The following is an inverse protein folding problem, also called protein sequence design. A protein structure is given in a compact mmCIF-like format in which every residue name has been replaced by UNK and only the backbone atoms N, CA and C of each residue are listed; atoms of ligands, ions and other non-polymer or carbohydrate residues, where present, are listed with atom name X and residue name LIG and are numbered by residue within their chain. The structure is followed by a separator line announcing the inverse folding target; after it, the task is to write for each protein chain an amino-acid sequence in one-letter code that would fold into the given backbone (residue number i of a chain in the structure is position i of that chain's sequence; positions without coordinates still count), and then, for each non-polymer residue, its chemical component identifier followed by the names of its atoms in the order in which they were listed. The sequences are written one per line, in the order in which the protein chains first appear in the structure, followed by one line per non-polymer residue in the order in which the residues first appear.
data_IF_475380076054
#
_entry.id   IF_475380076054
#
_cell.length_a   1.000
_cell.length_b   1.000
_cell.length_c   1.000
_cell.angle_alpha   90.00
_cell.angle_beta   90.00
_cell.angle_gamma   90.00
#
_symmetry.space_group_name_H-M   'P 1'
#
loop_
_entity.id
_entity.type
_entity.pdbx_description
1 polymer ?
#
# COMPACT_ATOMS: atom_id res chain seq x y z
N UNK A 1 -9.11 -33.85 -17.41
CA UNK A 1 -7.71 -33.28 -17.10
C UNK A 1 -7.39 -33.92 -16.12
N UNK A 2 -6.21 -34.49 -15.46
CA UNK A 2 -5.71 -34.75 -14.39
C UNK A 2 -5.19 -33.59 -13.57
N UNK A 3 -5.31 -33.60 -12.50
CA UNK A 3 -5.29 -32.71 -11.53
C UNK A 3 -3.10 -32.44 -11.87
N UNK A 4 -3.09 -30.72 -11.84
CA UNK A 4 -1.38 -31.18 -11.69
C UNK A 4 -1.08 -30.40 -10.26
N UNK A 5 -1.04 -32.01 -9.70
CA UNK A 5 -0.72 -32.32 -8.42
C UNK A 5 1.23 -30.82 -7.76
N UNK A 6 1.96 -30.76 -8.94
CA UNK A 6 2.76 -30.18 -9.04
C UNK A 6 2.97 -28.57 -8.31
N UNK A 7 1.90 -27.96 -8.85
CA UNK A 7 1.82 -27.06 -8.70
C UNK A 7 0.60 -26.71 -7.57
N UNK A 8 -0.25 -27.67 -6.77
CA UNK A 8 -1.13 -27.73 -5.89
C UNK A 8 0.01 -28.07 -4.41
N UNK A 9 0.87 -28.54 -4.78
CA UNK A 9 1.24 -29.21 -3.53
C UNK A 9 2.20 -27.67 -3.71
N UNK A 10 2.74 -27.03 -4.54
CA UNK A 10 3.53 -26.06 -4.02
C UNK A 10 2.31 -24.62 -3.45
N UNK A 11 1.10 -24.61 -3.57
CA UNK A 11 0.46 -23.76 -2.90
C UNK A 11 0.03 -24.18 -1.81
N UNK A 12 -0.20 -25.68 -1.32
CA UNK A 12 -0.30 -26.35 -0.03
C UNK A 12 0.64 -25.57 0.77
N UNK A 13 2.10 -25.97 0.32
CA UNK A 13 3.26 -25.46 1.05
C UNK A 13 3.30 -24.32 1.51
N UNK A 14 3.22 -23.63 0.63
CA UNK A 14 2.69 -21.73 0.59
C UNK A 14 1.56 -21.64 2.13
N UNK A 15 0.55 -22.00 1.55
CA UNK A 15 -0.41 -22.16 3.21
C UNK A 15 -0.06 -22.67 4.00
N UNK A 16 0.82 -23.62 4.09
CA UNK A 16 1.21 -23.99 5.60
C UNK A 16 2.11 -22.69 6.38
N UNK A 17 3.09 -22.63 5.36
CA UNK A 17 3.62 -21.22 5.83
C UNK A 17 2.99 -20.09 6.17
N UNK A 18 2.61 -20.08 5.70
CA UNK A 18 1.70 -18.85 5.91
C UNK A 18 0.78 -19.33 7.17
N UNK A 19 -0.10 -20.22 7.33
CA UNK A 19 -0.58 -20.80 8.57
C UNK A 19 0.10 -20.93 10.17
N UNK A 20 1.45 -21.24 9.89
CA UNK A 20 2.53 -21.22 11.13
C UNK A 20 3.04 -20.24 11.61
N UNK A 21 3.70 -19.43 11.01
CA UNK A 21 4.22 -18.21 10.36
C UNK A 21 3.46 -16.93 11.46
N UNK A 22 4.16 -15.92 11.81
CA UNK A 22 3.96 -14.48 12.00
C UNK A 22 3.72 -13.65 11.08
N UNK A 23 3.29 -13.24 10.12
CA UNK A 23 3.07 -12.00 9.14
C UNK A 23 3.29 -10.75 9.54
N UNK A 24 4.22 -10.14 9.71
CA UNK A 24 4.57 -8.49 10.15
C UNK A 24 4.66 -7.91 8.76
N UNK A 25 4.68 -7.88 7.58
CA UNK A 25 5.04 -7.16 6.38
C UNK A 25 3.61 -6.15 6.33
N UNK A 26 4.24 -4.97 6.59
CA UNK A 26 3.33 -4.21 6.55
C UNK A 26 1.95 -3.77 5.29
N UNK A 27 2.59 -4.25 4.29
CA UNK A 27 2.16 -4.12 2.71
C UNK A 27 1.43 -5.46 2.66
N UNK A 28 1.58 -6.52 3.33
CA UNK A 28 0.58 -7.76 3.50
C UNK A 28 -0.48 -7.64 4.44
N UNK A 29 -1.94 -8.75 3.97
CA UNK A 29 -2.98 -9.01 4.80
C UNK A 29 -3.38 -10.57 4.18
N UNK A 30 -4.47 -10.89 4.84
CA UNK A 30 -5.19 -12.38 5.00
C UNK A 30 -6.42 -11.49 4.24
N UNK A 31 -6.86 -12.44 3.14
CA UNK A 31 -8.38 -12.12 2.61
C UNK A 31 -9.21 -12.77 3.21
N UNK A 32 -10.96 -12.75 3.34
CA UNK A 32 -11.88 -13.49 3.11
C UNK A 32 -11.70 -14.65 2.57
N UNK A 33 -12.76 -15.46 2.78
CA UNK A 33 -13.35 -16.55 1.55
C UNK A 33 -13.80 -16.14 0.31
N UNK A 34 -14.46 -15.41 0.68
CA UNK A 34 -15.37 -14.76 -0.08
C UNK A 34 -14.64 -14.20 -1.44
N UNK A 35 -13.63 -13.37 -0.69
CA UNK A 35 -12.58 -12.72 -1.50
C UNK A 35 -12.30 -14.26 -2.76
N UNK A 36 -11.66 -15.01 -1.95
CA UNK A 36 -11.06 -16.04 -2.69
C UNK A 36 -12.29 -16.82 -3.80
N UNK A 37 -13.53 -17.09 -3.43
CA UNK A 37 -14.35 -17.20 -4.11
C UNK A 37 -14.32 -16.98 -5.23
N UNK A 38 -14.77 -15.26 -5.12
CA UNK A 38 -14.42 -14.69 -6.57
C UNK A 38 -13.57 -14.52 -7.41
N UNK A 39 -12.53 -14.54 -6.68
CA UNK A 39 -10.88 -14.24 -7.79
C UNK A 39 -11.36 -16.11 -8.42
N UNK A 40 -11.72 -16.86 -7.78
CA UNK A 40 -11.81 -18.49 -8.76
C UNK A 40 -13.27 -18.81 -9.85
N UNK A 41 -13.83 -17.65 -9.62
CA UNK A 41 -14.94 -17.36 -10.53
C UNK A 41 -14.63 -17.61 -12.29
N UNK A 42 -15.80 -18.04 -12.37
CA UNK A 42 -15.95 -18.07 -13.90
C UNK A 42 -15.66 -16.72 -14.78
N UNK A 43 -15.94 -15.60 -14.02
CA UNK A 43 -15.35 -14.09 -14.66
C UNK A 43 -14.25 -14.17 -14.71
N UNK A 44 -13.18 -14.86 -14.73
CA UNK A 44 -12.18 -14.92 -15.15
C UNK A 44 -11.89 -15.26 -16.60
N UNK A 45 -12.91 -15.56 -17.16
CA UNK A 45 -13.00 -16.57 -18.92
C UNK A 45 -13.42 -14.84 -19.52
N UNK A 46 -14.04 -13.79 -19.01
CA UNK A 46 -14.58 -13.01 -19.68
C UNK A 46 -13.51 -12.07 -20.41
N UNK A 47 -13.39 -11.42 -21.43
CA UNK A 47 -12.47 -10.41 -21.94
C UNK A 47 -13.66 -8.94 -22.29
N UNK A 48 -13.67 -7.76 -21.53
CA UNK A 48 -14.18 -7.02 -21.31
C UNK A 48 -13.78 -5.82 -20.96
N UNK A 49 -13.02 -5.63 -22.31
CA UNK A 49 -11.82 -3.77 -22.78
C UNK A 49 -13.11 -2.66 -22.95
N UNK A 50 -12.94 -1.62 -22.51
CA UNK A 50 -13.87 -0.22 -21.99
C UNK A 50 -14.08 -0.64 -20.97
N UNK A 51 -15.33 0.42 -20.84
CA UNK A 51 -15.90 0.78 -19.27
C UNK A 51 -17.82 0.01 -19.60
N UNK A 52 -18.21 -0.11 -18.32
CA UNK A 52 -19.24 0.00 -18.20
C UNK A 52 -20.80 0.54 -19.20
N UNK A 53 -21.09 -0.01 -19.79
CA UNK A 53 -21.90 0.69 -20.78
C UNK A 53 -21.28 0.92 -22.04
N UNK A 54 -19.68 0.79 -22.32
CA UNK A 54 -19.33 1.11 -23.61
C UNK A 54 -18.18 0.34 -23.79
N UNK A 55 -18.62 -1.06 -23.82
CA UNK A 55 -17.41 -2.29 -24.08
C UNK A 55 -17.03 -2.32 -25.99
N UNK A 56 -15.73 -2.91 -26.00
CA UNK A 56 -15.53 -3.08 -27.24
C UNK A 56 -15.99 -4.52 -27.46
N UNK A 57 -16.54 -5.08 -26.73
CA UNK A 57 -17.33 -7.02 -26.60
C UNK A 57 -18.42 -7.16 -26.20
N UNK A 58 -18.83 -7.84 -27.33
CA UNK A 58 -20.48 -8.40 -26.44
C UNK A 58 -20.43 -8.96 -25.42
N UNK A 59 -21.30 -9.34 -24.81
CA UNK A 59 -21.55 -10.21 -23.61
C UNK A 59 -21.21 -9.64 -22.58
N UNK A 60 -21.38 -8.41 -22.36
CA UNK A 60 -20.56 -7.90 -21.01
C UNK A 60 -21.76 -7.63 -19.94
N UNK A 61 -23.15 -7.46 -20.17
CA UNK A 61 -23.90 -6.93 -19.59
C UNK A 61 -23.86 -6.94 -18.16
N UNK A 62 -23.78 -8.67 -17.77
CA UNK A 62 -23.44 -9.10 -16.32
C UNK A 62 -22.37 -8.62 -15.55
N UNK A 63 -20.98 -8.68 -16.22
CA UNK A 63 -19.52 -8.02 -15.92
C UNK A 63 -19.83 -6.52 -15.67
N UNK A 64 -20.48 -6.01 -16.24
CA UNK A 64 -21.09 -4.64 -16.12
C UNK A 64 -21.31 -4.54 -15.21
N UNK A 65 -22.86 -5.04 -14.51
CA UNK A 65 -22.76 -5.15 -13.05
C UNK A 65 -21.95 -5.33 -11.69
N UNK A 66 -21.16 -6.03 -11.99
CA UNK A 66 -19.61 -6.35 -11.30
C UNK A 66 -19.33 -5.17 -10.82
N UNK A 67 -18.35 -4.47 -12.17
CA UNK A 67 -17.47 -3.71 -12.37
C UNK A 67 -18.50 -2.19 -11.66
N UNK A 68 -19.94 -1.73 -12.22
CA UNK A 68 -20.61 -0.99 -11.73
C UNK A 68 -20.56 -0.92 -10.05
N UNK A 69 -21.19 -2.05 -9.68
CA UNK A 69 -21.11 -2.33 -7.85
C UNK A 69 -19.39 -2.07 -7.19
N UNK A 70 -18.66 -2.49 -7.64
CA UNK A 70 -17.13 -1.78 -6.91
C UNK A 70 -16.65 -0.17 -7.28
N UNK A 71 -17.55 0.00 -8.33
CA UNK A 71 -17.07 1.44 -8.26
C UNK A 71 -18.19 2.31 -7.24
N UNK A 72 -19.24 1.99 -6.98
CA UNK A 72 -20.16 2.86 -6.09
C UNK A 72 -19.75 2.30 -4.53
N UNK A 73 -19.35 0.82 -4.57
CA UNK A 73 -18.94 0.90 -3.55
C UNK A 73 -17.52 1.59 -2.85
N UNK A 74 -16.78 1.57 -3.71
CA UNK A 74 -15.32 2.56 -3.67
C UNK A 74 -15.59 3.55 -3.25
N UNK A 75 -16.68 4.27 -4.44
CA UNK A 75 -17.12 5.96 -3.65
C UNK A 75 -17.60 6.42 -2.73
N UNK A 76 -18.45 5.23 -2.26
CA UNK A 76 -19.17 5.11 -1.09
C UNK A 76 -18.33 5.29 -0.35
N UNK A 77 -17.20 4.50 -0.07
CA UNK A 77 -16.10 4.16 1.03
C UNK A 77 -15.51 5.83 1.52
N UNK A 78 -15.13 6.18 0.15
CA UNK A 78 -14.06 7.28 0.34
C UNK A 78 -14.67 8.65 0.13
N UNK A 79 -16.01 8.50 0.01
CA UNK A 79 -17.01 9.85 -0.72
C UNK A 79 -16.74 10.37 -2.17
N UNK A 80 -16.04 9.95 -2.86
CA UNK A 80 -15.66 9.86 -4.06
C UNK A 80 -16.51 10.26 -4.93
N UNK A 81 -16.26 11.47 -6.11
CA UNK A 81 -17.40 11.02 -7.08
C UNK A 81 -17.22 10.59 -8.16
N UNK A 82 -15.68 9.70 -8.50
CA UNK A 82 -15.32 8.92 -9.45
C UNK A 82 -14.50 8.02 -8.98
N UNK A 83 -14.41 6.46 -9.20
CA UNK A 83 -13.60 5.96 -9.31
C UNK A 83 -13.61 5.11 -10.49
N UNK A 84 -12.40 4.71 -10.31
CA UNK A 84 -11.66 3.38 -11.79
C UNK A 84 -11.17 2.55 -11.05
N UNK A 85 -11.75 1.14 -11.02
CA UNK A 85 -11.31 0.33 -10.31
C UNK A 85 -10.72 -1.13 -11.04
N UNK A 86 -10.37 -0.45 -12.57
CA UNK A 86 -9.53 -1.40 -13.65
C UNK A 86 -7.81 -1.13 -13.25
N UNK A 87 -6.84 -0.60 -12.38
CA UNK A 87 -6.18 -0.68 -12.38
C UNK A 87 -5.08 -2.59 -12.08
N UNK A 88 -4.58 -2.75 -12.65
CA UNK A 88 -4.02 -4.50 -12.10
C UNK A 88 -3.65 -4.35 -10.81
N UNK A 89 -2.62 -2.55 -10.67
CA UNK A 89 -1.77 -2.46 -9.18
C UNK A 89 -1.57 -1.53 -9.27
N UNK A 90 -1.05 -0.86 -7.96
CA UNK A 90 -0.75 0.42 -7.74
C UNK A 90 -0.12 0.73 -8.14
N UNK A 91 0.89 0.20 -8.62
CA UNK A 91 2.02 0.93 -9.85
C UNK A 91 1.50 1.16 -10.93
N UNK A 92 0.16 0.57 -11.90
CA UNK A 92 -0.42 0.71 -12.92
C UNK A 92 -1.15 2.14 -12.70
N UNK A 93 -1.79 1.85 -11.64
CA UNK A 93 -2.39 3.30 -11.37
C UNK A 93 -2.09 3.88 -11.32
N UNK A 94 -0.55 4.55 -10.55
CA UNK A 94 0.11 5.76 -10.60
C UNK A 94 0.69 5.84 -11.76
N UNK A 95 1.30 4.68 -12.89
CA UNK A 95 1.60 4.80 -14.23
C UNK A 95 0.43 5.68 -15.03
N UNK A 96 -1.04 5.60 -14.64
CA UNK A 96 -2.37 5.96 -15.64
C UNK A 96 -2.20 7.18 -15.47
N UNK A 97 -2.13 7.59 -14.02
CA UNK A 97 -2.03 9.16 -13.84
C UNK A 97 -0.89 10.39 -14.10
N UNK A 98 0.75 9.44 -14.26
CA UNK A 98 1.51 10.09 -14.63
C UNK A 98 0.74 10.06 -16.14
N UNK A 99 0.23 9.72 -17.06
CA UNK A 99 0.16 9.34 -18.79
C UNK A 99 -0.58 10.25 -18.96
N UNK A 100 -2.00 10.70 -17.97
CA UNK A 100 -2.92 11.51 -18.02
C UNK A 100 -2.57 13.15 -17.80
N UNK A 101 -1.34 13.38 -16.95
CA UNK A 101 -0.99 14.38 -16.07
C UNK A 101 0.26 15.06 -16.80
N UNK A 102 0.77 14.09 -17.52
CA UNK A 102 2.59 14.63 -17.70
C UNK A 102 2.73 13.75 -18.68
N UNK A 103 3.99 14.66 -19.67
CA UNK A 103 4.20 14.27 -20.62
C UNK A 103 5.91 13.38 -20.54
N UNK A 104 7.03 12.61 -21.41
CA UNK A 104 7.81 12.09 -21.04
C UNK A 104 8.68 13.61 -20.37
N UNK A 105 9.67 13.25 -19.58
CA UNK A 105 10.62 14.44 -19.34
C UNK A 105 9.96 15.48 -18.58
N UNK A 106 8.99 15.96 -17.97
CA UNK A 106 8.52 16.73 -16.89
C UNK A 106 8.88 16.13 -14.98
N UNK A 107 8.64 17.39 -14.65
CA UNK A 107 9.20 17.25 -13.59
C UNK A 107 7.95 17.24 -12.72
N UNK A 108 8.13 16.20 -11.52
CA UNK A 108 7.54 15.81 -10.32
C UNK A 108 8.24 15.44 -8.92
N UNK A 109 7.31 16.38 -7.91
CA UNK A 109 7.99 15.71 -6.53
C UNK A 109 7.80 14.79 -6.02
N UNK A 110 8.58 13.94 -5.62
CA UNK A 110 7.78 12.75 -4.23
C UNK A 110 8.64 12.75 -3.22
N UNK A 111 8.44 11.97 -1.94
CA UNK A 111 9.06 11.36 -0.99
C UNK A 111 10.57 10.75 -1.48
N UNK A 112 11.08 10.80 -0.66
CA UNK A 112 12.85 10.08 -1.38
C UNK A 112 12.66 8.74 -0.83
N UNK A 113 12.89 7.84 -1.82
CA UNK A 113 12.65 6.39 -1.70
C UNK A 113 13.72 6.05 -0.45
N UNK A 114 15.00 6.50 0.14
CA UNK A 114 15.40 5.97 1.43
C UNK A 114 14.73 6.60 2.37
N UNK A 115 14.21 7.53 2.12
CA UNK A 115 13.20 8.33 3.77
C UNK A 115 11.67 7.72 3.55
N UNK A 116 11.50 6.43 2.56
CA UNK A 116 10.20 5.70 3.06
C UNK A 116 9.68 6.33 2.15
N UNK A 117 9.48 6.59 0.44
CA UNK A 117 8.70 7.06 -0.37
C UNK A 117 8.99 5.18 -0.97
N UNK A 118 7.73 5.28 -2.32
CA UNK A 118 7.52 4.36 -3.18
C UNK A 118 8.42 4.13 -3.89
N UNK A 119 8.75 2.98 -4.66
CA UNK A 119 9.48 2.92 -5.95
C UNK A 119 8.30 3.57 -7.39
N UNK A 120 7.50 3.74 -7.30
CA UNK A 120 6.84 4.58 -8.64
C UNK A 120 6.84 5.67 -8.00
N UNK A 121 7.28 6.47 -7.05
CA UNK A 121 7.33 7.77 -6.92
C UNK A 121 8.39 8.36 -6.92
N UNK A 122 9.28 8.08 -8.57
CA UNK A 122 10.70 8.66 -9.06
C UNK A 122 11.73 7.50 -8.84
N UNK A 123 11.78 6.13 -8.13
CA UNK A 123 12.83 5.23 -8.19
C UNK A 123 13.56 5.48 -10.06
N UNK A 124 15.25 5.57 -10.22
CA UNK A 124 15.81 5.20 -11.00
C UNK A 124 15.38 3.94 -11.79
N UNK A 125 15.07 2.96 -11.26
CA UNK A 125 14.53 1.60 -12.14
C UNK A 125 13.10 1.27 -12.44
N UNK A 126 12.41 2.55 -12.47
CA UNK A 126 10.76 2.26 -12.14
C UNK A 126 10.37 3.30 -13.15
N UNK A 127 9.15 3.23 -14.28
CA UNK A 127 8.93 3.86 -15.22
C UNK A 127 8.82 5.51 -14.44
N UNK A 128 8.76 5.86 -13.71
CA UNK A 128 8.73 7.61 -12.89
C UNK A 128 10.38 7.94 -12.89
N UNK A 129 11.09 7.17 -12.67
CA UNK A 129 12.19 7.52 -12.95
C UNK A 129 13.30 7.37 -14.12
N UNK A 130 12.42 6.62 -15.27
CA UNK A 130 12.59 6.31 -16.39
C UNK A 130 12.62 7.49 -16.93
N UNK A 131 11.08 7.82 -17.46
CA UNK A 131 10.50 8.29 -18.55
C UNK A 131 10.22 9.96 -17.58
N UNK A 132 10.38 10.36 -16.32
CA UNK A 132 10.08 11.96 -15.70
C UNK A 132 11.68 12.11 -15.27
N UNK A 133 11.64 13.42 -14.69
CA UNK A 133 12.09 14.10 -13.89
C UNK A 133 11.46 14.55 -12.49
N UNK A 134 12.50 12.89 -11.47
CA UNK A 134 12.14 13.37 -10.08
C UNK A 134 12.64 13.59 -9.65
N UNK A 135 12.17 14.85 -8.67
CA UNK A 135 12.78 15.50 -7.37
C UNK A 135 12.07 15.16 -6.40
N UNK A 136 12.83 15.33 -5.60
CA UNK A 136 12.69 14.54 -4.20
C UNK A 136 12.37 15.62 -2.83
N UNK A 137 11.24 15.56 -2.02
CA UNK A 137 11.87 15.87 -0.93
C UNK A 137 12.00 14.75 0.49
N UNK A 138 12.33 15.32 1.54
CA UNK A 138 13.06 14.35 2.82
C UNK A 138 11.99 14.25 4.43
N UNK A 139 12.74 13.74 5.10
CA UNK A 139 12.37 13.69 6.26
C UNK A 139 13.21 14.76 7.09
N UNK A 140 12.71 15.36 8.06
CA UNK A 140 14.04 15.87 9.03
C UNK A 140 14.83 14.81 9.73
N UNK A 141 15.96 15.04 9.83
CA UNK A 141 16.58 13.96 10.22
C UNK A 141 16.60 13.70 11.94
N UNK A 142 16.25 15.00 12.61
CA UNK A 142 16.24 14.70 14.24
C UNK A 142 15.17 14.25 14.46
N UNK A 143 13.75 14.60 13.94
CA UNK A 143 12.17 13.81 14.00
C UNK A 143 11.97 13.08 13.01
N UNK A 144 12.52 12.34 12.33
CA UNK A 144 12.21 11.30 11.13
C UNK A 144 10.52 12.11 10.40
N UNK A 145 10.23 13.27 10.77
CA UNK A 145 8.93 13.86 10.10
C UNK A 145 9.38 14.48 8.52
N UNK A 146 8.40 14.53 7.94
CA UNK A 146 8.13 15.12 6.59
C UNK A 146 8.51 16.66 6.81
N UNK A 147 9.75 17.06 5.97
CA UNK A 147 10.14 18.22 5.91
C UNK A 147 9.59 19.44 4.99
N UNK A 148 8.93 19.90 5.15
CA UNK A 148 7.25 20.47 4.28
C UNK A 148 8.02 21.55 4.10
N UNK A 149 8.99 22.12 4.71
CA UNK A 149 9.86 23.07 4.53
C UNK A 149 10.90 23.29 2.89
N UNK A 150 11.44 22.14 3.15
CA UNK A 150 11.90 21.93 2.36
C UNK A 150 10.89 21.41 1.35
N UNK A 151 10.06 20.72 1.38
CA UNK A 151 9.28 20.59 0.30
C UNK A 151 8.53 21.66 -0.47
N UNK A 152 8.10 22.54 0.07
CA UNK A 152 7.97 24.15 -0.52
C UNK A 152 8.89 24.51 -1.33
N UNK A 153 10.29 24.63 -0.40
CA UNK A 153 11.39 25.55 -1.42
C UNK A 153 11.61 24.58 -2.52
N UNK A 154 11.90 23.54 -2.66
CA UNK A 154 11.62 23.07 -3.94
C UNK A 154 10.90 22.79 -4.99
N UNK A 155 9.70 22.64 -4.72
CA UNK A 155 8.53 23.07 -5.25
C UNK A 155 8.72 24.33 -5.94
N UNK A 156 8.53 25.58 -5.21
CA UNK A 156 8.41 27.01 -5.49
C UNK A 156 9.78 26.87 -6.24
N UNK A 157 10.87 26.67 -6.63
CA UNK A 157 11.92 26.22 -6.98
C UNK A 157 11.91 26.05 -8.91
N UNK A 158 11.43 24.92 -8.71
CA UNK A 158 11.72 23.64 -9.64
C UNK A 158 9.77 23.61 -10.27
N UNK A 159 9.19 24.00 -9.63
CA UNK A 159 7.76 24.12 -10.74
C UNK A 159 7.06 22.96 -10.78
N UNK A 160 7.36 21.53 -10.16
CA UNK A 160 7.24 20.85 -11.32
C UNK A 160 5.57 20.38 -11.08
N UNK A 161 5.06 19.04 -11.98
CA UNK A 161 3.94 19.49 -12.77
C UNK A 161 2.87 18.59 -11.78
N UNK A 162 3.09 17.45 -10.83
CA UNK A 162 3.04 17.05 -10.09
C UNK A 162 3.89 16.63 -8.91
N UNK A 163 2.94 17.06 -7.66
CA UNK A 163 2.74 16.10 -6.36
C UNK A 163 2.63 15.20 -5.90
N UNK A 164 3.44 14.51 -5.22
CA UNK A 164 2.83 13.31 -4.85
C UNK A 164 3.26 13.32 -3.08
N UNK A 165 1.77 12.87 -2.46
CA UNK A 165 1.97 12.84 -1.00
C UNK A 165 1.59 11.04 -0.84
N UNK A 166 2.21 10.41 -0.03
CA UNK A 166 2.63 8.88 0.52
C UNK A 166 3.50 7.86 0.44
N UNK A 167 3.95 7.13 1.17
CA UNK A 167 4.91 6.09 1.51
C UNK A 167 4.54 5.15 1.71
N UNK A 168 5.62 4.19 1.64
CA UNK A 168 5.66 3.02 1.43
C UNK A 168 5.96 2.56 3.45
N UNK A 169 6.88 3.40 3.93
CA UNK A 169 7.80 3.37 5.37
C UNK A 169 7.05 4.49 6.44
N UNK A 170 6.32 5.67 6.51
CA UNK A 170 6.10 6.52 6.92
C UNK A 170 4.82 6.12 7.93
N UNK A 171 5.32 6.67 9.25
CA UNK A 171 4.43 5.97 10.20
C UNK A 171 3.30 7.28 10.99
N UNK A 172 3.45 8.15 10.61
CA UNK A 172 2.97 9.00 10.85
C UNK A 172 1.62 9.82 9.87
N UNK A 173 0.95 10.78 10.83
CA UNK A 173 -0.34 11.30 9.50
C UNK A 173 0.52 12.24 8.55
N UNK A 174 -0.44 13.35 7.41
CA UNK A 174 0.12 13.35 6.64
C UNK A 174 -0.72 14.92 6.75
N UNK A 175 -0.42 16.52 6.24
CA UNK A 175 -0.53 17.46 5.95
C UNK A 175 -0.89 17.55 4.60
N UNK A 176 -2.73 16.57 4.15
CA UNK A 176 -2.38 17.34 2.67
C UNK A 176 -3.29 18.64 2.39
N UNK A 177 -3.80 19.27 3.66
CA UNK A 177 -4.44 20.66 3.29
C UNK A 177 -3.29 21.10 3.17
N UNK A 178 -2.11 20.99 3.38
CA UNK A 178 -0.65 21.74 2.92
C UNK A 178 -0.27 21.48 1.71
N UNK A 179 -0.35 20.54 1.56
CA UNK A 179 0.35 20.03 0.27
C UNK A 179 -0.52 20.29 -1.05
N UNK A 180 -2.02 20.33 -0.71
CA UNK A 180 -2.61 20.96 -1.40
C UNK A 180 -2.92 22.55 -2.07
N UNK A 181 -2.58 23.27 -0.75
CA UNK A 181 -2.05 25.27 -0.87
C UNK A 181 -1.22 24.88 -2.18
N UNK A 182 0.41 24.25 -1.32
CA UNK A 182 1.56 24.16 -2.43
C UNK A 182 1.17 24.07 -3.65
N UNK A 183 0.88 23.17 -4.22
CA UNK A 183 0.13 22.73 -5.46
C UNK A 183 -0.66 23.52 -5.92
N UNK A 184 -2.05 24.24 -5.35
CA UNK A 184 -2.62 25.16 -6.15
C UNK A 184 -1.79 26.70 -6.23
N UNK A 185 -0.81 26.73 -5.56
CA UNK A 185 0.03 28.51 -5.36
C UNK A 185 0.97 28.06 -6.90
N UNK A 186 1.65 26.63 -7.24
CA UNK A 186 2.38 26.73 -8.06
C UNK A 186 1.69 26.05 -9.52
N UNK A 187 0.32 25.68 -9.50
CA UNK A 187 -0.25 25.49 -10.49
C UNK A 187 0.15 23.56 -10.62
N UNK A 188 0.32 22.94 -9.85
CA UNK A 188 0.79 21.68 -10.10
C UNK A 188 -0.87 20.73 -9.93
N UNK A 189 -0.85 19.59 -9.99
CA UNK A 189 -1.28 18.64 -9.98
C UNK A 189 -1.33 17.71 -8.27
N UNK A 190 -1.47 17.92 -7.11
CA UNK A 190 -1.51 17.30 -5.69
C UNK A 190 -1.92 15.51 -6.37
N UNK A 191 -1.51 14.86 -6.19
CA UNK A 191 -1.56 13.56 -6.14
C UNK A 191 -1.61 12.63 -4.66
N UNK A 192 -2.41 12.00 -4.06
CA UNK A 192 -2.18 11.31 -2.89
C UNK A 192 -2.31 10.06 -3.21
N UNK A 193 -1.17 8.94 -3.04
CA UNK A 193 -1.23 7.45 -2.97
C UNK A 193 -1.09 7.06 -1.99
N UNK A 194 -2.48 6.31 -1.26
CA UNK A 194 -2.83 5.99 0.12
C UNK A 194 -2.81 4.90 0.31
N UNK A 195 -2.12 4.06 -0.83
CA UNK A 195 -1.77 2.48 -0.36
C UNK A 195 -1.67 2.07 1.20
N UNK A 196 -0.82 2.70 1.52
CA UNK A 196 -0.51 1.79 3.27
C UNK A 196 -1.55 2.18 4.12
N UNK A 197 -2.13 3.37 3.85
CA UNK A 197 -3.23 3.65 4.89
C UNK A 197 -5.05 3.46 4.56
N UNK A 198 -4.77 2.82 3.26
CA UNK A 198 -6.05 3.09 2.98
C UNK A 198 -7.31 2.49 3.63
N UNK A 199 -6.77 1.10 4.74
CA UNK A 199 -7.71 0.87 4.77
C UNK A 199 -8.29 1.40 6.37
N UNK A 200 -7.21 2.04 6.98
CA UNK A 200 -7.49 3.04 8.55
C UNK A 200 -8.11 4.22 7.92
N UNK A 201 -7.83 4.82 6.66
CA UNK A 201 -8.62 5.90 5.98
C UNK A 201 -10.11 5.73 5.77
N UNK A 202 -10.33 4.19 4.87
CA UNK A 202 -11.70 3.96 4.84
C UNK A 202 -13.03 3.56 6.24
N UNK A 203 -12.27 3.23 7.33
CA UNK A 203 -12.68 3.22 8.49
C UNK A 203 -12.87 4.43 9.03
N UNK A 204 -12.49 5.85 8.58
CA UNK A 204 -12.42 7.32 9.42
C UNK A 204 -11.15 6.77 10.64
N UNK A 205 -10.15 6.48 10.50
CA UNK A 205 -9.26 6.26 11.97
C UNK A 205 -7.79 7.44 10.94
N UNK A 206 -7.55 7.82 9.83
CA UNK A 206 -6.87 8.64 9.22
C UNK A 206 -7.91 9.97 8.55
N UNK A 207 -7.59 10.95 8.41
CA UNK A 207 -7.86 11.68 7.35
C UNK A 207 -7.79 11.60 6.12
N UNK A 208 -8.60 11.86 5.81
CA UNK A 208 -9.21 11.17 3.89
C UNK A 208 -8.32 12.55 2.84
N UNK A 209 -7.44 11.69 2.08
CA UNK A 209 -7.05 12.49 1.32
C UNK A 209 -7.87 12.90 -0.23
N UNK A 210 -8.85 12.02 0.11
CA UNK A 210 -10.12 12.59 -1.43
C UNK A 210 -10.73 13.86 -1.24
N UNK A 211 -11.02 14.51 0.52
CA UNK A 211 -11.21 15.70 0.45
C UNK A 211 -9.98 16.72 -0.33
N UNK A 212 -8.66 16.54 -0.53
CA UNK A 212 -7.75 17.55 -0.54
C UNK A 212 -7.22 17.18 -2.03
N UNK A 213 -7.13 16.62 -2.17
CA UNK A 213 -6.02 15.75 -3.88
C UNK A 213 -7.15 16.05 -4.62
N UNK A 214 -6.34 16.15 -5.64
CA UNK A 214 -6.92 16.08 -7.00
C UNK A 214 -7.09 15.00 -6.98
N UNK A 215 -6.46 14.28 -7.31
CA UNK A 215 -6.53 12.63 -7.81
C UNK A 215 -5.59 11.84 -6.36
N UNK A 216 -6.72 10.84 -6.06
CA UNK A 216 -6.04 9.50 -5.27
C UNK A 216 -5.76 8.21 -5.89
N UNK A 217 -4.88 7.75 -5.58
CA UNK A 217 -4.43 6.33 -5.79
C UNK A 217 -4.36 5.42 -4.83
N UNK A 218 -4.47 4.32 -4.84
CA UNK A 218 -4.61 3.01 -3.92
C UNK A 218 -4.38 2.01 -4.40
N UNK A 219 -3.34 1.13 -3.34
CA UNK A 219 -4.05 -0.66 -3.60
C UNK A 219 -4.76 -0.97 -3.43
N UNK A 220 -5.48 -2.19 -3.15
CA UNK A 220 -6.42 -3.01 -2.69
C UNK A 220 -5.99 -4.05 -1.41
N UNK A 221 -5.16 -4.32 -1.38
CA UNK A 221 -4.56 -5.70 -0.88
C UNK A 221 -3.84 -5.34 0.43
N UNK A 222 -3.66 -4.38 0.67
CA UNK A 222 -2.62 -3.97 2.20
C UNK A 222 -3.64 -3.71 3.21
N UNK A 223 -4.11 -2.57 3.97
CA UNK A 223 -4.85 -2.23 5.17
C UNK A 223 -6.29 -2.69 4.57
N UNK A 224 -6.51 -2.07 3.57
CA UNK A 224 -7.77 -2.15 2.95
C UNK A 224 -8.25 -3.84 2.51
N UNK A 225 -7.55 -4.53 3.06
CA UNK A 225 -7.87 -6.18 3.12
C UNK A 225 -8.18 -6.69 1.88
N UNK A 226 -8.12 -6.46 0.64
CA UNK A 226 -9.14 -6.75 -0.74
C UNK A 226 -7.61 -7.95 -1.29
N UNK A 227 -8.00 -8.17 -2.52
CA UNK A 227 -7.63 -9.05 -3.60
C UNK A 227 -6.49 -8.03 -4.08
N UNK A 228 -5.02 -8.20 -4.40
CA UNK A 228 -4.26 -6.86 -4.71
C UNK A 228 -4.64 -6.83 -6.17
N UNK A 229 -4.86 -5.58 -6.47
CA UNK A 229 -5.13 -4.29 -7.84
C UNK A 229 -4.91 -3.02 -6.98
N UNK A 230 -5.25 -2.20 -8.24
CA UNK A 230 -5.10 -0.48 -8.17
C UNK A 230 -6.53 -0.06 -8.14
N UNK A 231 -6.27 1.18 -7.62
CA UNK A 231 -8.00 2.12 -7.72
C UNK A 231 -7.69 3.59 -8.13
N UNK A 232 -8.33 4.50 -9.04
CA UNK A 232 -8.11 5.99 -9.08
C UNK A 232 -9.36 6.34 -8.24
N UNK A 233 -9.48 7.30 -8.01
CA UNK A 233 -10.53 8.31 -7.07
C UNK A 233 -10.44 9.96 -7.33
N UNK A 234 -11.23 10.56 -8.18
CA UNK A 234 -11.54 12.02 -7.68
C UNK A 234 -12.29 12.59 -6.65
N UNK A 235 -12.29 13.57 -5.77
CA UNK A 235 -13.34 13.35 -5.02
C UNK A 235 -14.22 14.49 -5.40
N UNK A 236 -14.01 15.31 -6.36
CA UNK A 236 -14.55 15.86 -7.24
C UNK A 236 -14.07 15.90 -9.29
N UNK A 237 -15.02 15.79 -9.87
CA UNK A 237 -14.22 15.51 -11.36
C UNK A 237 -14.31 17.53 -11.52
N UNK A 238 -12.84 17.49 -12.51
CA UNK A 238 -12.72 18.61 -13.09
C UNK A 238 -12.38 19.06 -14.89
N UNK A 239 -12.52 20.09 -15.12
CA UNK A 239 -11.77 19.65 -16.65
C UNK A 239 -10.77 19.77 -16.66
N UNK A 240 -9.55 19.36 -17.46
CA UNK A 240 -8.18 19.33 -17.56
C UNK A 240 -7.36 20.69 -17.75
N UNK A 241 -6.65 20.66 -17.17
CA UNK A 241 -5.71 22.18 -16.73
C UNK A 241 -4.95 22.39 -17.88
N UNK A 242 -5.21 21.61 -18.84
CA UNK A 242 -4.08 21.50 -20.37
C UNK A 242 -4.81 21.86 -21.47
N UNK A 243 -6.30 21.98 -21.33
CA UNK A 243 -7.34 22.10 -22.48
C UNK A 243 -7.54 21.57 -23.38
N UNK A 244 -7.11 19.60 -22.75
CA UNK A 244 -7.29 18.68 -24.16
C UNK A 244 -8.98 18.67 -23.70
N UNK A 245 -9.09 18.63 -25.77
CA UNK A 245 -10.27 18.80 -26.30
C UNK A 245 -10.91 17.30 -26.34
N UNK A 246 -12.35 16.58 -26.57
CA UNK A 246 -12.88 16.11 -27.55
C UNK A 246 -12.97 16.40 -28.93
N UNK A 247 -13.02 14.87 -29.68
CA UNK A 247 -13.21 15.23 -31.22
C UNK A 247 -14.34 16.69 -31.34
N UNK A 248 -15.25 16.58 -30.60
CA UNK A 248 -15.93 17.71 -30.91
C UNK A 248 -15.87 18.99 -30.29
N UNK A 249 -15.22 19.24 -29.81
CA UNK A 249 -14.49 20.53 -29.27
C UNK A 249 -14.54 20.56 -27.43
N UNK A 250 -15.56 19.97 -27.24
CA UNK A 250 -15.80 19.89 -25.90
C UNK A 250 -14.31 19.37 -25.08
N UNK A 251 -13.91 20.45 -23.91
CA UNK A 251 -12.97 20.03 -22.80
C UNK A 251 -13.04 18.94 -21.95
N UNK A 252 -11.89 17.92 -22.17
CA UNK A 252 -12.29 16.76 -21.21
C UNK A 252 -12.44 17.00 -19.57
N UNK A 253 -13.11 16.11 -19.42
CA UNK A 253 -13.04 15.91 -17.75
C UNK A 253 -12.03 14.97 -17.59
N UNK A 254 -11.34 15.28 -16.23
CA UNK A 254 -9.82 14.95 -15.86
C UNK A 254 -10.43 13.03 -15.49
N UNK A 255 -11.77 12.69 -15.30
CA UNK A 255 -12.32 11.29 -15.41
C UNK A 255 -12.08 10.57 -16.82
N UNK A 256 -12.45 11.32 -17.61
CA UNK A 256 -11.97 10.80 -18.53
C UNK A 256 -10.70 10.70 -19.18
N UNK A 257 -9.97 11.62 -19.04
CA UNK A 257 -8.32 11.73 -19.01
C UNK A 257 -7.91 10.33 -18.48
N UNK A 258 -8.00 10.40 -17.21
CA UNK A 258 -7.86 8.68 -16.29
C UNK A 258 -8.19 7.79 -17.09
N UNK A 259 -9.76 7.47 -16.82
CA UNK A 259 -10.31 6.16 -17.92
C UNK A 259 -9.04 6.20 -19.27
N UNK A 260 -8.95 7.01 -20.11
CA UNK A 260 -8.00 6.67 -21.37
C UNK A 260 -7.16 6.75 -21.21
N UNK A 261 -6.40 6.75 -20.31
CA UNK A 261 -4.60 6.59 -19.49
C UNK A 261 -4.68 5.07 -18.87
N UNK A 262 -5.91 4.52 -18.75
CA UNK A 262 -6.00 3.23 -17.76
C UNK A 262 -6.57 2.16 -18.87
N UNK A 263 -7.03 2.49 -19.55
CA UNK A 263 -7.78 1.87 -20.53
C UNK A 263 -7.71 3.02 -22.28
N UNK A 264 -7.56 2.96 -23.31
CA UNK A 264 -6.31 1.78 -23.71
C UNK A 264 -5.09 2.02 -23.66
N UNK A 265 -4.75 3.27 -22.51
CA UNK A 265 -3.48 3.90 -22.21
C UNK A 265 -2.04 2.99 -21.58
N UNK A 266 -2.73 2.33 -20.65
CA UNK A 266 -1.86 1.13 -19.79
C UNK A 266 -2.01 -0.36 -19.72
N UNK A 267 -3.24 -0.50 -19.74
CA UNK A 267 -3.53 -1.65 -20.07
C UNK A 267 -4.67 -2.05 -21.81
N UNK A 268 -5.27 -3.11 -21.84
CA UNK A 268 -6.08 -3.93 -22.59
C UNK A 268 -7.51 -4.81 -21.24
N UNK A 269 -7.69 -5.81 -21.83
CA UNK A 269 -8.78 -5.97 -21.17
C UNK A 269 -8.77 -5.95 -19.45
N UNK A 270 -9.60 -5.72 -18.79
CA UNK A 270 -9.75 -5.41 -17.22
C UNK A 270 -9.93 -7.20 -16.85
N UNK A 271 -9.64 -7.07 -15.53
CA UNK A 271 -9.40 -8.73 -14.96
C UNK A 271 -10.85 -8.36 -13.84
N UNK A 272 -11.84 -9.51 -14.80
CA UNK A 272 -13.32 -9.51 -14.64
C UNK A 272 -13.44 -10.29 -12.69
N UNK A 273 -12.75 -10.87 -12.68
CA UNK A 273 -12.50 -11.57 -11.24
C UNK A 273 -11.43 -10.97 -10.44
N UNK A 274 -11.07 -10.32 -10.81
CA UNK A 274 -10.03 -9.06 -9.75
C UNK A 274 -10.82 -8.04 -9.52
N UNK A 275 -12.15 -7.38 -10.23
CA UNK A 275 -13.04 -6.25 -10.36
C UNK A 275 -14.03 -7.12 -9.13
N UNK A 276 -15.06 -8.24 -9.32
CA UNK A 276 -15.72 -8.63 -8.44
C UNK A 276 -15.24 -9.10 -7.27
N UNK A 277 -13.75 -9.77 -7.27
CA UNK A 277 -12.97 -9.58 -5.34
C UNK A 277 -12.88 -7.87 -4.71
N UNK A 278 -12.72 -7.38 -5.79
CA UNK A 278 -12.58 -6.04 -4.83
C UNK A 278 -14.00 -5.44 -4.44
N UNK A 279 -14.82 -5.51 -5.30
CA UNK A 279 -16.45 -5.05 -4.73
C UNK A 279 -17.00 -5.97 -3.70
N UNK A 280 -16.37 -7.76 -3.17
CA UNK A 280 -16.22 -7.83 -2.31
C UNK A 280 -15.87 -7.36 -1.07
N UNK A 281 -14.36 -7.25 -1.43
CA UNK A 281 -13.84 -6.36 -0.44
C UNK A 281 -14.44 -5.08 0.24
N UNK A 282 -14.20 -3.91 -0.96
CA UNK A 282 -15.48 -3.00 -0.37
C UNK A 282 -16.55 -3.27 -0.07
N UNK A 283 -17.16 -4.54 -0.03
CA UNK A 283 -18.57 -4.92 0.37
C UNK A 283 -18.16 -4.99 2.38
N UNK A 284 -17.13 -5.92 1.97
CA UNK A 284 -16.38 -5.45 3.77
C UNK A 284 -16.22 -4.56 4.40
N UNK A 285 -15.59 -3.56 3.57
CA UNK A 285 -14.89 -2.52 4.26
C UNK A 285 -16.01 -1.21 4.45
N UNK A 286 -17.53 -1.77 3.85
CA UNK A 286 -18.22 -0.67 4.66
C UNK A 286 -19.51 -1.65 5.82
N UNK A 287 -18.80 -2.84 6.03
CA UNK A 287 -19.49 -2.82 7.32
C UNK A 287 -19.17 -2.64 8.65
N UNK A 288 -19.65 -2.14 9.76
CA UNK A 288 -18.98 -1.60 11.35
C UNK A 288 -18.08 -2.49 11.99
N UNK A 289 -17.55 -4.19 11.46
CA UNK A 289 -16.79 -4.86 12.19
C UNK A 289 -15.54 -4.45 11.19
N UNK A 290 -15.48 -3.72 9.88
CA UNK A 290 -14.30 -3.59 9.40
C UNK A 290 -13.43 -2.06 10.09
N UNK A 291 -14.65 -1.15 10.83
CA UNK A 291 -14.15 -0.11 11.64
C UNK A 291 -13.36 -0.60 12.84
N UNK A 292 -14.09 -1.95 13.50
CA UNK A 292 -13.66 -2.29 14.33
C UNK A 292 -11.81 -3.31 14.27
N UNK A 293 -11.96 -3.76 13.48
CA UNK A 293 -10.45 -4.17 13.13
C UNK A 293 -9.85 -3.59 13.00
N UNK A 294 -9.81 -2.23 12.05
CA UNK A 294 -8.50 -1.00 11.60
C UNK A 294 -8.38 -0.53 12.97
N UNK A 295 -9.21 -0.70 13.58
CA UNK A 295 -9.23 0.21 15.50
C UNK A 295 -7.94 -1.09 16.31
N UNK A 296 -8.40 -1.85 15.86
CA UNK A 296 -7.54 -2.79 16.47
C UNK A 296 -6.27 -2.99 15.72
N UNK A 297 -5.64 -2.79 14.25
CA UNK A 297 -4.60 -2.72 13.48
C UNK A 297 -3.74 -1.34 14.42
N UNK A 298 -4.64 -0.59 14.03
CA UNK A 298 -3.54 0.53 14.98
C UNK A 298 -3.43 0.28 16.68
N UNK A 299 -4.24 -0.36 16.92
CA UNK A 299 -4.05 -0.35 18.64
C UNK A 299 -2.79 -1.13 18.56
N UNK A 300 -2.55 -2.36 17.76
CA UNK A 300 -1.82 -3.53 17.99
C UNK A 300 -0.05 -2.39 17.27
N UNK A 301 -0.42 -2.04 16.08
CA UNK A 301 1.25 -0.99 16.01
C UNK A 301 1.38 -0.36 17.21
N UNK A 302 0.23 0.41 17.93
CA UNK A 302 0.89 1.63 18.89
C UNK A 302 1.63 0.73 20.17
N UNK A 303 1.08 -0.35 20.40
CA UNK A 303 1.85 -1.33 21.59
C UNK A 303 3.06 -2.30 21.15
N UNK A 304 2.88 -2.28 19.62
CA UNK A 304 4.27 -3.18 19.86
C UNK A 304 5.19 -2.34 19.53
N UNK A 305 5.33 -0.70 18.42
CA UNK A 305 6.03 -0.15 18.81
C UNK A 305 6.61 0.46 19.82
N UNK A 306 5.73 0.72 20.60
CA UNK A 306 5.92 1.29 22.62
C UNK A 306 6.92 0.29 23.23
N UNK A 307 6.58 -1.70 22.98
CA UNK A 307 7.28 -2.31 23.45
C UNK A 307 8.74 -2.96 22.59
N UNK A 308 8.66 -2.38 21.07
CA UNK A 308 10.15 -2.08 20.96
C UNK A 308 11.11 -0.82 21.47
N UNK A 309 10.65 -0.06 21.85
CA UNK A 309 11.31 1.60 22.10
C UNK A 309 11.79 0.67 23.85
N UNK A 310 10.51 0.28 24.81
CA UNK A 310 11.05 -0.60 26.11
C UNK A 310 12.63 -1.54 25.90
N UNK A 311 12.49 -2.02 24.51
CA UNK A 311 13.55 -2.91 24.60
C UNK A 311 15.07 -2.04 23.97
N UNK A 312 14.80 -0.79 24.07
CA UNK A 312 16.07 -0.33 23.46
C UNK A 312 15.95 0.20 22.06
N UNK A 313 15.14 -0.56 21.53
CA UNK A 313 14.65 0.11 19.67
C UNK A 313 14.78 1.38 19.50
N UNK A 314 14.96 1.75 18.63
CA UNK A 314 14.69 3.48 18.03
C UNK A 314 13.36 3.15 16.99
N UNK A 315 12.17 3.35 17.20
CA UNK A 315 11.41 3.74 16.25
C UNK A 315 11.44 5.10 14.80
N UNK A 316 11.51 5.23 14.59
CA UNK A 316 11.51 6.17 13.00
C UNK A 316 10.32 7.22 13.25
N UNK A 317 10.34 8.26 13.79
CA UNK A 317 9.35 9.39 13.56
C UNK A 317 8.97 8.98 15.74
N UNK A 318 9.32 8.21 16.27
CA UNK A 318 9.25 8.71 17.60
C UNK A 318 7.80 7.46 18.03
N UNK A 319 7.41 6.38 16.88
CA UNK A 319 5.99 5.54 17.11
C UNK A 319 5.57 5.66 15.80
N UNK A 320 3.91 5.61 16.06
CA UNK A 320 3.37 5.44 14.56
C UNK A 320 1.38 5.86 15.09
N UNK A 321 1.34 6.66 13.85
CA UNK A 321 -0.05 6.77 14.02
C UNK A 321 -1.18 5.66 12.99
N UNK A 322 -0.46 4.98 12.28
CA UNK A 322 -1.18 4.03 11.82
C UNK A 322 -0.89 2.52 11.98
N UNK A 323 -0.48 1.50 10.83
CA UNK A 323 -0.97 0.23 10.36
C UNK A 323 1.25 0.04 10.95
N UNK A 324 2.04 0.30 10.57
CA UNK A 324 3.40 0.08 10.24
C UNK A 324 4.59 1.29 11.27
N UNK A 325 5.33 0.46 11.48
CA UNK A 325 6.68 1.31 12.09
C UNK A 325 7.79 0.66 11.42
N UNK A 326 8.81 1.78 11.02
CA UNK A 326 10.17 1.68 10.87
C UNK A 326 11.07 1.33 12.15
N UNK A 327 11.52 0.43 12.14
CA UNK A 327 12.62 0.22 13.17
C UNK A 327 14.31 0.16 13.07
N UNK A 328 14.92 1.07 13.71
CA UNK A 328 16.08 1.72 13.39
C UNK A 328 17.12 0.67 14.30
N UNK A 329 17.43 -0.70 14.02
CA UNK A 329 18.49 -1.36 14.52
C UNK A 329 19.90 -0.76 15.01
N UNK A 330 20.25 0.10 14.24
CA UNK A 330 21.62 0.98 15.18
C UNK A 330 21.65 1.13 16.08
N UNK A 331 20.58 1.66 16.79
CA UNK A 331 20.80 1.98 18.45
C UNK A 331 21.61 1.17 19.36
N UNK A 332 20.57 -0.12 18.81
CA UNK A 332 20.39 -1.19 19.45
C UNK A 332 21.90 -2.19 19.42
N UNK A 333 21.67 -2.34 18.28
CA UNK A 333 23.05 -3.33 17.62
C UNK A 333 23.71 -2.56 16.26
N UNK A 334 24.42 -2.01 16.34
CA UNK A 334 24.97 -1.18 15.34
C UNK A 334 25.83 -2.06 14.20
N UNK A 335 26.25 -3.26 14.52
CA UNK A 335 26.21 -4.16 13.50
C UNK A 335 25.26 -5.03 12.90
N UNK A 336 24.31 -5.27 13.26
CA UNK A 336 23.57 -5.59 12.45
C UNK A 336 22.60 -4.98 11.30
N UNK A 337 22.70 -5.76 10.28
CA UNK A 337 22.12 -5.05 8.74
C UNK A 337 20.61 -5.86 8.92
N UNK A 338 19.75 -4.76 7.91
CA UNK A 338 18.39 -4.91 7.98
C UNK A 338 18.42 -6.54 7.47
N UNK A 339 19.53 -6.88 6.18
CA UNK A 339 19.46 -7.87 5.42
C UNK A 339 19.58 -9.52 6.44
N UNK A 340 20.14 -9.27 7.42
CA UNK A 340 20.56 -10.17 8.62
C UNK A 340 19.31 -10.42 9.59
N UNK A 341 18.78 -9.14 9.82
CA UNK A 341 17.50 -9.32 11.27
C UNK A 341 16.60 -10.00 10.02
N UNK A 342 16.24 -9.62 8.73
CA UNK A 342 14.97 -9.81 7.86
C UNK A 342 15.46 -11.72 7.84
N UNK A 343 16.66 -12.02 7.24
CA UNK A 343 16.86 -13.26 7.43
C UNK A 343 16.26 -14.51 8.78
N UNK A 344 17.18 -13.99 9.99
CA UNK A 344 17.44 -14.59 11.17
C UNK A 344 15.78 -14.70 11.42
N UNK A 345 15.11 -13.49 11.51
CA UNK A 345 13.51 -13.65 11.84
C UNK A 345 12.66 -14.55 10.79
N UNK A 346 12.77 -14.57 9.63
CA UNK A 346 12.19 -15.39 8.69
C UNK A 346 12.45 -16.94 9.06
N UNK A 347 13.35 -17.49 9.56
CA UNK A 347 14.43 -18.56 9.65
C UNK A 347 13.48 -18.72 10.98
N UNK A 348 12.93 -18.04 12.25
CA UNK A 348 12.17 -18.33 13.33
C UNK A 348 10.36 -18.39 12.81
N UNK A 349 9.88 -18.41 11.32
CA UNK A 349 9.08 -17.94 11.11
C UNK A 349 7.91 -16.79 11.46
N UNK A 350 9.17 -15.84 11.46
CA UNK A 350 8.52 -14.58 11.69
C UNK A 350 8.77 -13.36 10.51
N UNK A 351 7.96 -13.49 9.58
CA UNK A 351 7.96 -11.73 8.50
C UNK A 351 7.85 -11.33 8.66
N UNK A 352 9.29 -10.76 7.91
CA UNK A 352 9.65 -8.91 7.91
C UNK A 352 10.24 -8.53 6.78
N UNK A 353 10.35 -7.34 6.66
CA UNK A 353 11.36 -7.13 4.84
C UNK A 353 12.31 -5.67 5.72
N UNK A 354 13.46 -6.30 5.47
CA UNK A 354 14.40 -4.79 5.44
C UNK A 354 14.23 -3.63 4.79
N UNK A 355 14.50 -2.84 5.26
CA UNK A 355 14.35 -1.72 5.09
C UNK A 355 15.39 -0.32 5.37
N UNK A 356 15.51 0.84 4.62
CA UNK A 356 16.35 1.45 4.51
C UNK A 356 15.81 2.98 5.77
N UNK A 357 16.55 2.90 6.52
CA UNK A 357 16.38 4.15 7.42
C UNK A 357 16.64 5.44 6.98
N UNK A 358 15.69 6.22 7.55
CA UNK A 358 16.11 7.77 6.55
C UNK A 358 17.57 8.04 7.24
N UNK A 359 18.34 9.14 6.02
CA UNK A 359 20.03 8.98 6.20
C UNK A 359 21.10 7.84 6.53
N UNK A 360 20.47 6.40 6.15
CA UNK A 360 21.07 5.31 6.23
C UNK A 360 22.05 5.61 5.43
N UNK A 361 23.25 5.39 5.87
CA UNK A 361 24.92 5.03 5.63
C UNK A 361 25.01 3.77 4.78
N UNK A 362 24.20 2.90 5.10
CA UNK A 362 24.41 1.48 4.19
C UNK A 362 23.50 1.48 3.55
N UNK A 363 24.07 0.31 2.14
CA UNK A 363 23.12 0.30 0.75
C UNK A 363 21.98 -0.34 0.99
N UNK A 364 21.12 0.36 -0.18
CA UNK A 364 19.52 -0.24 0.11
C UNK A 364 20.08 -2.14 -0.17
N UNK A 365 20.84 -3.02 -0.41
CA UNK A 365 21.06 -4.24 -0.45
C UNK A 365 20.81 -4.72 1.37
N UNK A 366 21.40 -4.03 2.39
CA UNK A 366 22.25 -4.36 3.64
C UNK A 366 20.97 -3.80 4.31
N UNK A 367 21.01 -2.41 4.21
CA UNK A 367 19.49 -1.39 5.28
C UNK A 367 20.26 -1.73 6.54
N UNK A 368 19.87 -0.34 7.16
CA UNK A 368 19.92 -0.58 8.87
C UNK A 368 18.71 -0.92 9.33
N UNK A 369 17.78 -1.11 8.94
CA UNK A 369 16.56 -0.79 9.82
C UNK A 369 15.60 -2.64 9.51
N UNK A 370 14.43 -2.39 9.75
CA UNK A 370 13.19 -3.61 9.25
C UNK A 370 11.66 -2.71 9.46
N UNK A 371 11.01 -3.24 8.77
CA UNK A 371 9.42 -2.13 8.75
C UNK A 371 9.15 -3.59 9.49
N UNK A 372 7.95 -3.19 10.26
CA UNK A 372 6.98 -4.20 10.81
C UNK A 372 5.78 -3.37 10.37
N UNK A 373 4.46 -4.26 10.53
CA UNK A 373 3.32 -3.44 10.52
C UNK A 373 2.30 -4.65 10.78
N UNK A 374 0.77 -4.54 11.70
CA UNK A 374 0.14 -5.30 11.97
C UNK A 374 -1.01 -6.08 11.84
N UNK A 375 -1.44 -5.70 9.91
CA UNK A 375 -2.34 -5.80 9.76
C UNK A 375 -2.64 -7.26 9.38
N UNK A 376 -1.76 -7.71 8.89
CA UNK A 376 -1.97 -9.64 8.97
C UNK A 376 -2.20 -10.33 10.06
N UNK A 377 -1.57 -9.92 11.24
CA UNK A 377 -1.57 -10.96 12.30
C UNK A 377 -2.95 -10.43 13.03
N UNK A 378 -3.54 -9.35 13.37
CA UNK A 378 -4.85 -8.70 13.53
C UNK A 378 -5.75 -9.24 12.60
N UNK A 379 -5.81 -9.43 11.24
CA UNK A 379 -7.15 -10.26 10.70
C UNK A 379 -6.76 -11.77 11.47
N UNK A 380 -5.92 -12.23 11.95
CA UNK A 380 -6.21 -13.47 12.45
C UNK A 380 -6.51 -13.42 13.66
N UNK A 381 -7.03 -12.12 14.32
CA UNK A 381 -7.62 -12.36 15.95
C UNK A 381 -6.79 -11.71 16.48
N UNK A 382 -4.99 -11.45 16.33
CA UNK A 382 -4.02 -11.52 17.58
C UNK A 382 -4.73 -9.71 18.01
N UNK A 383 -4.37 -9.12 19.03
CA UNK A 383 -4.93 -8.18 20.14
C UNK A 383 -3.41 -8.20 21.20
N UNK A 384 -3.11 -6.84 21.71
CA UNK A 384 -2.29 -6.12 22.70
C UNK A 384 -1.40 -6.85 22.85
N UNK A 385 -1.62 -8.32 24.01
CA UNK A 385 -1.57 -8.73 24.71
C UNK A 385 -0.48 -9.84 24.09
N UNK A 386 -0.34 -10.40 22.49
CA UNK A 386 0.24 -11.01 21.33
C UNK A 386 1.33 -10.50 21.05
N UNK A 387 1.52 -9.24 21.43
CA UNK A 387 2.40 -8.02 20.36
C UNK A 387 3.41 -7.39 21.70
N UNK A 388 2.87 -7.66 22.54
CA UNK A 388 4.59 -7.63 23.42
C UNK A 388 5.36 -9.17 23.55
N UNK A 389 4.98 -9.94 23.15
CA UNK A 389 4.99 -11.54 23.05
C UNK A 389 5.80 -11.74 21.90
N UNK A 390 5.71 -10.75 20.73
CA UNK A 390 6.46 -11.36 19.37
C UNK A 390 7.09 -9.91 19.38
N UNK A 391 6.97 -9.37 20.23
CA UNK A 391 8.64 -8.10 20.13
C UNK A 391 9.74 -9.10 21.19
N UNK A 392 9.19 -9.89 22.20
CA UNK A 392 10.29 -10.35 22.86
C UNK A 392 10.79 -11.58 22.12
N UNK A 393 10.42 -12.57 20.81
CA UNK A 393 10.77 -13.23 20.24
C UNK A 393 11.12 -12.66 19.20
N UNK A 394 11.22 -11.31 18.79
CA UNK A 394 12.03 -10.63 17.72
C UNK A 394 13.18 -10.02 18.91
N UNK A 395 13.13 -9.66 19.60
CA UNK A 395 14.19 -9.36 20.40
C UNK A 395 15.25 -10.60 20.71
N UNK A 396 14.41 -11.75 21.04
CA UNK A 396 15.31 -13.08 21.47
C UNK A 396 16.40 -13.34 20.12
N UNK A 397 15.59 -13.28 19.43
CA UNK A 397 16.28 -13.54 17.79
C UNK A 397 17.17 -12.74 17.52
N UNK A 398 17.34 -11.45 17.16
CA UNK A 398 17.98 -10.26 16.91
C UNK A 398 18.64 -10.11 18.07
N UNK A 399 19.19 -10.66 19.57
CA UNK A 399 20.03 -10.73 20.21
C UNK A 399 21.24 -11.79 20.11
N UNK A 400 20.37 -13.06 18.94
CA UNK A 400 21.40 -14.56 19.22
C UNK A 400 21.20 -14.60 17.62
N UNK A 401 21.91 -13.49 16.74
CA UNK A 401 21.35 -13.88 14.90
C UNK A 401 22.65 -14.91 14.09
N UNK A 402 23.48 -15.58 15.48
CA UNK A 402 24.00 -16.65 14.83
C UNK A 402 24.04 -18.11 15.71
N UNK A 403 22.63 -18.06 16.42
CA UNK A 403 22.53 -19.50 17.08
C UNK A 403 21.25 -19.93 17.04
N UNK A 404 21.61 -20.83 16.02
CA UNK A 404 20.47 -22.09 15.61
C UNK A 404 19.26 -22.61 16.65
N UNK A 405 19.96 -22.82 17.59
CA UNK A 405 18.89 -23.53 18.66
C UNK A 405 17.92 -22.32 19.45
N UNK A 406 18.39 -20.99 19.08
CA UNK A 406 17.43 -20.11 19.76
C UNK A 406 16.82 -19.97 19.11
N UNK A 407 16.99 -19.73 17.29
CA UNK A 407 16.27 -19.37 16.31
C UNK A 407 15.39 -20.44 16.38
N UNK A 408 15.24 -21.77 16.34
CA UNK A 408 14.59 -22.96 16.48
C UNK A 408 13.48 -22.99 17.45
N UNK A 409 14.16 -22.48 18.76
CA UNK A 409 13.30 -22.80 19.99
C UNK A 409 12.41 -21.52 20.11
N UNK A 410 12.60 -20.17 19.09
CA UNK A 410 11.29 -19.28 18.99
C UNK A 410 10.69 -19.82 17.59
N UNK A 411 11.09 -20.44 16.71
CA UNK A 411 10.38 -20.99 15.81
C UNK A 411 9.16 -21.78 16.10
N UNK A 412 9.85 -22.64 17.13
CA UNK A 412 8.34 -23.60 17.65
C UNK A 412 7.42 -22.98 18.51
N UNK A 413 7.79 -21.84 19.01
CA UNK A 413 7.04 -21.43 19.74
C UNK A 413 6.09 -20.65 19.07
N UNK A 414 6.24 -19.61 18.26
CA UNK A 414 5.94 -19.11 16.93
C UNK A 414 4.67 -20.23 16.60
N UNK A 415 5.01 -21.29 16.19
CA UNK A 415 4.38 -22.24 15.78
C UNK A 415 3.04 -22.86 16.59
N UNK A 416 3.44 -23.13 17.97
CA UNK A 416 2.59 -23.46 18.73
C UNK A 416 1.52 -22.18 18.93
N UNK A 417 1.78 -21.05 19.09
CA UNK A 417 1.20 -19.99 19.39
C UNK A 417 0.06 -19.72 18.34
N UNK A 418 0.57 -19.75 16.70
CA UNK A 418 -0.15 -19.34 15.78
C UNK A 418 -1.47 -20.55 15.37
N UNK A 419 -1.28 -21.88 16.08
CA UNK A 419 -2.33 -22.91 16.65
C UNK A 419 -4.25 -21.92 17.29
N UNK A 420 -3.75 -21.20 17.95
CA UNK A 420 -4.84 -20.33 18.53
C UNK A 420 -4.88 -19.29 17.69
N UNK A 421 -4.70 -18.90 16.25
CA UNK A 421 -5.08 -18.12 15.40
C UNK A 421 -5.29 -18.42 13.97
N UNK A 422 -6.17 -18.84 13.68
CA UNK A 422 -6.31 -19.39 12.68
C UNK A 422 -6.65 -18.51 11.48
N UNK A 423 -6.44 -19.01 10.14
CA UNK A 423 -6.44 -18.06 8.95
C UNK A 423 -7.98 -17.76 8.82
N UNK A 424 -7.78 -16.25 8.41
CA UNK A 424 -9.11 -16.08 7.82
C UNK A 424 -10.13 -16.76 7.07
N UNK A 425 -9.54 -17.52 5.97
CA UNK A 425 -9.79 -18.21 4.87
C UNK A 425 -9.16 -19.03 5.05
N UNK A 426 -9.98 -20.21 4.70
CA UNK A 426 -9.53 -21.58 5.43
C UNK A 426 -9.24 -21.90 6.86
#
# INVERSE_FOLDING_TARGET
MERDNQIFDIIEREHQRQKKGIELIASENFVSEQVMQAMGSCLTNKYAEGYPGDRYFGGCQVVDEAESLAIERLKQIFGASYANVQPHSGAQANMAVFMACMQPGDKFLGLNLAHGGHLSHGSPVNFSGLMFQALEYNVKEDTGLIDYEQMEEVARRERPKLIIGGASAYSREWDYARMRRLADEIGAIFMVDMAHPAGLIAAGLLDNPVKYAHIVTSTTHKTLRGRRGGIILLGEDFENPWGKKTPKGVTRMMSSLLDSAVFPGVQGGPLEHVIAAKAVAFGEALQPSYKEYQAQVKKNAAVMAQALVDKGYKIISGGTDNHCMLVDLRTKFPELTGKVAEKVLVEADITANKNMVPFDSRSPFQTSGIRLGTPAITTRGAKEDLMGEIVEMIDTVLSNPEDEKIIASVREKVNSIMVDYPMFAY
#
